data_IF_968301606700
#
_entry.id   IF_968301606700
#
_cell.length_a   1.000
_cell.length_b   1.000
_cell.length_c   1.000
_cell.angle_alpha   90.00
_cell.angle_beta   90.00
_cell.angle_gamma   90.00
#
_symmetry.space_group_name_H-M   'P 1'
#
loop_
_entity.id
_entity.type
_entity.pdbx_description
1 polymer ?
#
# COMPACT_ATOMS: atom_id res chain seq x y z
N UNK A 1 -55.33 8.19 -45.56
CA UNK A 1 -54.76 8.15 -44.47
C UNK A 1 -53.22 7.40 -44.82
N UNK A 2 -52.32 8.46 -44.86
CA UNK A 2 -50.48 7.81 -44.50
C UNK A 2 -50.61 9.89 -43.94
N UNK A 3 -49.65 9.94 -42.36
CA UNK A 3 -49.30 10.80 -41.72
C UNK A 3 -48.17 10.88 -41.40
N UNK A 4 -47.34 11.12 -42.81
CA UNK A 4 -45.78 11.23 -42.34
C UNK A 4 -45.07 12.62 -41.74
N UNK A 5 -45.09 12.76 -41.03
CA UNK A 5 -44.19 13.88 -39.59
C UNK A 5 -42.77 13.57 -40.44
N UNK A 6 -41.96 15.09 -40.44
CA UNK A 6 -40.93 14.86 -41.53
C UNK A 6 -40.20 14.25 -39.78
N UNK A 7 -39.06 13.44 -39.91
CA UNK A 7 -37.80 12.66 -38.99
C UNK A 7 -37.05 13.99 -38.90
N UNK A 8 -37.03 14.41 -37.44
CA UNK A 8 -35.22 14.85 -37.24
C UNK A 8 -34.23 15.02 -37.69
N UNK A 9 -33.68 16.27 -38.38
CA UNK A 9 -32.57 16.24 -38.87
C UNK A 9 -31.20 15.16 -38.09
N UNK A 10 -30.51 14.17 -38.17
CA UNK A 10 -29.29 14.22 -37.47
C UNK A 10 -28.04 14.97 -38.42
N UNK A 11 -27.97 15.90 -37.22
CA UNK A 11 -26.66 16.72 -37.58
C UNK A 11 -25.15 15.81 -37.85
N UNK A 12 -25.14 15.72 -39.08
CA UNK A 12 -23.61 15.16 -40.04
C UNK A 12 -22.46 16.21 -39.47
N UNK A 13 -22.38 15.85 -38.32
CA UNK A 13 -20.47 16.19 -37.45
C UNK A 13 -19.49 15.18 -37.73
N UNK A 14 -19.70 14.69 -38.90
CA UNK A 14 -18.51 13.43 -38.94
C UNK A 14 -17.05 14.49 -39.94
N UNK A 15 -17.88 15.01 -40.84
CA UNK A 15 -17.14 16.21 -41.71
C UNK A 15 -16.10 16.77 -40.76
N UNK A 16 -16.21 17.40 -39.96
CA UNK A 16 -15.61 18.24 -38.96
C UNK A 16 -14.25 17.44 -38.42
N UNK A 17 -14.19 16.10 -38.08
CA UNK A 17 -13.09 15.68 -37.52
C UNK A 17 -12.22 15.20 -38.30
N UNK A 18 -12.75 14.52 -39.19
CA UNK A 18 -11.30 14.02 -40.19
C UNK A 18 -10.37 15.41 -40.98
N UNK A 19 -10.65 16.54 -41.17
CA UNK A 19 -10.38 17.82 -41.47
C UNK A 19 -9.09 17.88 -40.09
N UNK A 20 -9.05 17.86 -39.30
CA UNK A 20 -8.26 17.89 -37.89
C UNK A 20 -7.31 16.92 -37.84
N UNK A 21 -7.77 15.20 -37.89
CA UNK A 21 -6.78 15.11 -38.58
C UNK A 21 -5.83 14.79 -39.49
N UNK A 22 -6.54 14.97 -40.78
CA UNK A 22 -5.65 15.22 -41.77
C UNK A 22 -4.31 16.55 -42.29
N UNK A 23 -4.67 17.40 -41.41
CA UNK A 23 -3.77 18.80 -40.79
C UNK A 23 -3.09 18.71 -39.44
N UNK A 24 -2.88 17.78 -39.05
CA UNK A 24 -1.93 17.46 -37.22
C UNK A 24 -0.60 16.46 -37.96
N UNK A 25 0.58 17.16 -38.03
CA UNK A 25 1.83 16.60 -38.00
C UNK A 25 1.69 15.42 -36.73
N UNK A 26 1.98 14.03 -37.20
CA UNK A 26 2.47 12.99 -35.73
C UNK A 26 3.81 13.14 -35.70
N UNK A 27 3.75 12.92 -34.28
CA UNK A 27 4.90 13.70 -33.16
C UNK A 27 6.06 12.34 -33.92
N UNK A 28 7.16 13.52 -34.22
CA UNK A 28 8.21 13.04 -34.40
C UNK A 28 9.41 11.82 -33.50
N UNK A 29 8.77 11.91 -32.18
CA UNK A 29 9.17 11.28 -30.99
C UNK A 29 7.94 11.26 -29.90
N UNK A 30 7.69 9.74 -29.71
CA UNK A 30 6.91 9.10 -28.48
C UNK A 30 7.12 8.62 -27.44
N UNK A 31 7.42 9.63 -26.19
CA UNK A 31 7.80 8.58 -25.07
C UNK A 31 6.98 7.90 -24.55
N UNK A 32 7.25 6.47 -24.58
CA UNK A 32 6.09 5.97 -23.84
C UNK A 32 6.33 5.19 -23.01
N UNK A 33 5.97 5.92 -21.68
CA UNK A 33 6.10 5.60 -19.98
C UNK A 33 5.74 4.19 -20.27
N UNK A 34 6.45 3.51 -19.35
CA UNK A 34 6.30 1.98 -18.26
C UNK A 34 4.61 2.70 -18.17
N UNK A 35 3.54 1.54 -18.02
CA UNK A 35 2.85 1.91 -16.87
C UNK A 35 2.74 2.19 -15.22
N UNK A 36 2.14 2.63 -14.61
CA UNK A 36 2.24 2.78 -13.05
C UNK A 36 1.67 1.36 -12.97
N UNK A 37 2.77 1.43 -11.99
CA UNK A 37 2.86 -0.19 -10.89
C UNK A 37 1.44 0.14 -10.28
N UNK A 38 0.74 -0.31 -10.56
CA UNK A 38 -0.73 -0.71 -9.23
C UNK A 38 -0.83 -2.05 -8.85
N UNK A 39 -0.58 -1.62 -7.25
CA UNK A 39 -0.90 -2.76 -6.02
C UNK A 39 -2.12 -3.65 -6.61
N UNK A 40 -2.16 -4.71 -7.06
CA UNK A 40 -3.46 -5.85 -7.20
C UNK A 40 -3.65 -6.74 -5.88
N UNK A 41 -4.55 -6.99 -6.17
CA UNK A 41 -4.77 -8.25 -4.91
C UNK A 41 -3.95 -9.67 -5.44
N UNK A 42 -2.61 -9.57 -4.50
CA UNK A 42 -1.78 -10.67 -4.73
C UNK A 42 0.03 -10.07 -5.05
N UNK A 43 -0.48 -8.64 -5.11
CA UNK A 43 1.06 -7.88 -5.50
C UNK A 43 1.92 -7.51 -4.00
N UNK A 44 0.77 -8.01 -3.03
CA UNK A 44 1.88 -8.11 -1.62
C UNK A 44 2.84 -8.94 -1.72
N UNK A 45 3.82 -8.96 -0.25
CA UNK A 45 4.50 -10.07 -0.20
C UNK A 45 3.70 -10.97 0.83
N UNK A 46 4.08 -12.20 0.44
CA UNK A 46 3.38 -13.55 1.27
C UNK A 46 3.23 -12.91 2.45
N UNK A 47 2.46 -13.74 3.16
CA UNK A 47 2.32 -13.95 4.57
C UNK A 47 2.78 -15.12 4.69
N UNK A 48 3.68 -15.09 5.95
CA UNK A 48 4.52 -15.81 6.20
C UNK A 48 3.92 -16.45 7.87
N UNK A 49 3.94 -17.77 7.87
CA UNK A 49 3.30 -18.81 8.61
C UNK A 49 3.83 -18.48 9.91
N UNK A 50 2.91 -19.11 10.90
CA UNK A 50 3.33 -19.05 12.47
C UNK A 50 4.82 -19.81 12.70
N UNK A 51 5.37 -20.72 11.70
CA UNK A 51 6.47 -21.80 11.84
C UNK A 51 7.62 -20.64 11.09
N UNK A 52 7.49 -20.29 9.99
CA UNK A 52 8.50 -19.12 9.24
C UNK A 52 9.06 -17.98 10.11
N UNK A 53 7.93 -17.63 10.80
CA UNK A 53 8.20 -16.43 11.46
C UNK A 53 8.91 -16.92 13.06
N UNK A 54 8.72 -17.87 13.88
CA UNK A 54 9.16 -18.70 15.05
C UNK A 54 11.08 -18.98 14.50
N UNK A 55 10.94 -19.37 12.90
CA UNK A 55 12.50 -19.32 12.65
C UNK A 55 13.21 -18.34 12.34
N UNK A 56 12.90 -17.16 11.60
CA UNK A 56 12.83 -16.17 11.83
C UNK A 56 13.27 -15.70 13.61
N UNK A 57 12.57 -15.73 14.42
CA UNK A 57 13.59 -15.75 15.36
C UNK A 57 14.70 -15.94 15.88
N UNK A 58 14.50 -17.50 15.65
CA UNK A 58 15.37 -18.22 16.71
C UNK A 58 16.64 -17.95 15.52
N UNK A 59 16.90 -17.69 14.42
CA UNK A 59 18.23 -17.58 13.70
C UNK A 59 18.46 -15.90 13.92
N UNK A 60 17.95 -15.29 15.17
CA UNK A 60 18.65 -13.93 15.55
C UNK A 60 19.02 -14.31 16.71
N UNK A 61 20.21 -13.20 16.64
CA UNK A 61 21.25 -13.60 17.64
C UNK A 61 20.53 -12.65 18.94
N UNK A 62 20.49 -13.48 20.28
CA UNK A 62 20.16 -12.86 21.60
C UNK A 62 21.26 -11.94 22.09
N UNK A 63 20.61 -11.23 22.25
CA UNK A 63 21.60 -9.82 22.94
C UNK A 63 21.06 -9.46 24.68
N UNK A 64 21.65 -8.92 25.16
CA UNK A 64 21.79 -8.68 26.62
C UNK A 64 20.86 -7.47 26.75
N UNK A 65 19.83 -7.89 27.67
CA UNK A 65 18.92 -5.87 27.85
C UNK A 65 20.03 -5.26 29.28
N UNK A 66 19.88 -4.06 28.64
CA UNK A 66 20.71 -2.99 29.92
C UNK A 66 19.54 -2.95 30.95
N UNK A 67 18.92 -3.21 30.97
CA UNK A 67 17.65 -2.93 31.89
C UNK A 67 17.63 -4.62 33.27
N UNK A 68 17.55 -5.24 32.33
CA UNK A 68 17.17 -6.63 33.50
C UNK A 68 18.32 -7.75 33.46
N UNK A 69 19.68 -7.09 32.30
CA UNK A 69 20.99 -7.80 32.36
C UNK A 69 20.38 -9.03 31.33
N UNK A 70 19.35 -9.95 31.26
CA UNK A 70 19.31 -11.15 30.79
C UNK A 70 18.96 -10.88 29.37
N UNK A 71 19.74 -12.38 28.76
CA UNK A 71 20.03 -12.66 27.54
C UNK A 71 18.74 -12.68 26.61
N UNK A 72 18.47 -12.46 25.72
CA UNK A 72 16.50 -12.65 24.96
C UNK A 72 16.43 -11.92 23.78
N UNK A 73 15.26 -11.88 23.07
CA UNK A 73 15.20 -11.20 21.72
C UNK A 73 14.45 -9.51 22.08
N UNK A 74 14.51 -9.16 23.09
CA UNK A 74 14.23 -7.65 23.77
C UNK A 74 15.34 -7.02 23.94
N UNK A 75 15.23 -5.60 24.11
CA UNK A 75 16.26 -4.78 24.63
C UNK A 75 15.93 -3.94 25.67
N UNK A 76 16.45 -2.86 25.81
CA UNK A 76 16.30 -2.27 27.19
C UNK A 76 15.27 -1.40 26.93
N UNK A 77 14.87 -0.73 25.81
CA UNK A 77 13.16 -0.29 25.51
C UNK A 77 12.02 -1.30 25.34
N UNK A 78 12.30 -2.43 24.97
CA UNK A 78 11.26 -3.65 25.28
C UNK A 78 11.30 -4.40 26.13
N UNK A 79 11.79 -4.25 27.65
CA UNK A 79 12.02 -4.99 28.55
C UNK A 79 10.54 -4.70 28.72
N UNK A 80 10.30 -6.05 28.46
CA UNK A 80 8.65 -6.53 29.33
C UNK A 80 8.68 -6.88 31.17
N UNK A 81 9.93 -7.37 32.04
CA UNK A 81 10.08 -6.48 33.11
C UNK A 81 10.37 -5.73 33.79
N UNK A 82 10.94 -4.77 33.24
CA UNK A 82 10.93 -3.67 33.52
C UNK A 82 9.26 -2.94 33.32
N UNK A 83 8.80 -2.86 32.01
CA UNK A 83 7.46 -2.46 32.19
C UNK A 83 6.61 -2.99 33.12
N UNK A 84 6.47 -4.31 33.06
CA UNK A 84 6.10 -4.80 34.84
C UNK A 84 6.10 -4.25 36.02
N UNK A 85 7.52 -3.52 36.19
CA UNK A 85 7.94 -3.04 37.06
C UNK A 85 7.70 -1.64 37.42
N UNK A 86 7.98 -0.99 36.35
CA UNK A 86 7.07 0.27 36.33
C UNK A 86 5.22 0.18 36.66
N UNK A 87 4.85 -0.21 35.67
CA UNK A 87 3.39 -0.50 35.78
C UNK A 87 2.89 -0.67 37.04
N UNK A 88 3.95 -1.51 38.20
CA UNK A 88 3.35 -1.89 39.39
C UNK A 88 3.90 -0.90 40.60
N UNK A 89 4.87 -0.47 40.05
CA UNK A 89 4.94 0.87 40.65
C UNK A 89 3.93 2.26 40.89
N UNK A 90 3.60 2.31 39.54
CA UNK A 90 2.33 3.65 39.52
C UNK A 90 1.04 3.17 40.01
N UNK A 91 0.84 1.93 39.78
CA UNK A 91 -0.57 1.22 40.96
C UNK A 91 -0.39 1.38 42.34
N UNK A 92 0.66 1.14 42.90
CA UNK A 92 0.98 1.47 44.36
C UNK A 92 0.68 3.06 44.71
N UNK A 93 1.37 3.80 43.76
CA UNK A 93 1.67 5.28 43.84
C UNK A 93 0.43 5.76 43.78
N UNK A 94 -0.96 5.24 42.68
CA UNK A 94 -2.75 5.91 42.77
C UNK A 94 -3.11 5.53 43.99
N UNK A 95 -2.37 4.39 44.80
CA UNK A 95 -3.20 3.83 45.80
C UNK A 95 -2.86 4.45 47.68
N UNK A 96 -1.87 5.40 47.08
CA UNK A 96 -1.13 6.57 48.44
C UNK A 96 -2.07 7.75 47.98
#
# INVERSE_FOLDING_TARGET
MESETPCTSHVDNQASYDDIIENTEAPQEVVVKPPEVVNTKGSGSRILSRVEKALKLKNKPLRQCKKCQEWGHHDSRNCDKFKEKEKRRSRRNYEV
#
